data_IF_699704453989
#
_entry.id   IF_699704453989
#
_cell.length_a   1.000
_cell.length_b   1.000
_cell.length_c   1.000
_cell.angle_alpha   90.00
_cell.angle_beta   90.00
_cell.angle_gamma   90.00
#
_symmetry.space_group_name_H-M   'P 1'
#
loop_
_entity.id
_entity.type
_entity.pdbx_description
1 polymer ?
#
# COMPACT_ATOMS: atom_id res chain seq x y z
N UNK A 1 12.07 10.93 -15.55
CA UNK A 1 13.34 9.45 -14.15
C UNK A 1 14.32 9.98 -13.57
N UNK A 2 14.90 10.60 -13.58
CA UNK A 2 16.19 11.55 -13.02
C UNK A 2 16.61 12.02 -12.12
N UNK A 3 15.53 12.25 -11.03
CA UNK A 3 15.55 13.30 -10.42
C UNK A 3 14.51 12.60 -8.87
N UNK A 4 15.59 12.68 -7.63
CA UNK A 4 14.86 11.91 -6.31
C UNK A 4 13.51 12.67 -5.66
N UNK A 5 13.01 13.88 -6.50
CA UNK A 5 12.02 14.49 -6.35
C UNK A 5 10.86 13.87 -7.09
N UNK A 6 11.23 12.85 -7.79
CA UNK A 6 9.69 12.26 -8.27
C UNK A 6 9.55 10.76 -7.25
N UNK A 7 9.67 11.05 -6.41
CA UNK A 7 9.13 10.02 -5.42
C UNK A 7 8.01 10.73 -4.66
N UNK A 8 6.82 10.70 -4.45
CA UNK A 8 5.70 10.83 -2.75
C UNK A 8 5.23 9.59 -2.37
N UNK A 9 5.89 10.01 -1.04
CA UNK A 9 5.71 9.01 0.17
C UNK A 9 4.75 9.74 0.94
N UNK A 10 3.72 8.66 1.03
CA UNK A 10 2.98 8.72 2.33
C UNK A 10 2.11 7.80 2.78
N UNK A 11 3.09 7.97 4.05
CA UNK A 11 2.79 7.30 5.24
C UNK A 11 1.57 6.70 5.92
N UNK A 12 0.79 5.91 5.85
CA UNK A 12 -0.82 5.18 6.22
C UNK A 12 -0.85 5.46 7.53
N UNK A 13 -0.06 5.45 8.04
CA UNK A 13 -0.20 5.87 9.44
C UNK A 13 -1.22 6.78 10.09
N UNK A 14 -0.39 7.99 9.26
CA UNK A 14 -1.39 9.62 9.37
C UNK A 14 -3.18 9.12 9.25
N UNK A 15 -3.21 8.15 8.05
CA UNK A 15 -4.75 7.92 7.49
C UNK A 15 -5.27 6.91 8.21
N UNK A 16 -5.33 6.68 9.64
CA UNK A 16 -5.81 5.80 10.50
C UNK A 16 -7.17 6.35 10.57
N UNK A 17 -7.43 7.01 10.44
CA UNK A 17 -8.75 7.96 10.95
C UNK A 17 -9.54 8.05 9.90
N UNK A 18 -10.78 7.75 9.65
CA UNK A 18 -11.91 8.13 8.77
C UNK A 18 -11.41 9.23 7.93
N UNK A 19 -11.52 11.02 9.12
CA UNK A 19 -11.35 11.88 8.31
C UNK A 19 -10.39 12.26 7.69
N UNK A 20 -8.80 11.69 8.41
CA UNK A 20 -7.84 12.05 7.71
C UNK A 20 -7.19 11.42 6.41
N UNK A 21 -8.43 10.62 5.36
CA UNK A 21 -8.43 10.14 4.49
C UNK A 21 -8.91 11.00 3.91
N UNK A 22 -9.83 11.94 4.12
CA UNK A 22 -10.15 12.74 3.40
C UNK A 22 -8.97 13.59 2.95
N UNK A 23 -7.91 14.05 3.18
CA UNK A 23 -6.73 14.68 3.17
C UNK A 23 -5.98 14.13 1.89
N UNK A 24 -6.33 12.88 1.57
CA UNK A 24 -5.43 12.50 0.86
C UNK A 24 -6.21 12.66 -0.87
N UNK A 25 -7.38 12.81 -1.00
CA UNK A 25 -8.48 12.80 -2.29
C UNK A 25 -9.23 14.57 -1.97
N UNK A 26 -8.72 15.51 -1.00
CA UNK A 26 -9.32 16.53 -0.45
C UNK A 26 -10.61 16.60 0.18
N UNK A 27 -11.35 17.61 0.92
CA UNK A 27 -12.17 17.50 2.07
C UNK A 27 -13.26 17.66 0.98
N UNK A 28 -14.53 17.08 1.23
CA UNK A 28 -15.87 17.41 0.46
C UNK A 28 -16.17 18.56 0.68
N UNK A 29 -17.21 19.59 -0.46
CA UNK A 29 -18.02 20.20 -0.13
C UNK A 29 -18.70 20.69 1.07
N UNK A 30 -17.99 22.26 1.89
CA UNK A 30 -19.07 22.33 3.39
C UNK A 30 -17.94 22.32 4.41
N UNK A 31 -16.84 21.49 4.46
CA UNK A 31 -15.62 20.83 5.42
C UNK A 31 -14.46 22.07 5.18
N UNK A 32 -14.26 22.42 6.38
CA UNK A 32 -12.63 22.88 6.45
C UNK A 32 -11.61 22.16 5.25
N UNK A 33 -10.57 23.24 4.88
CA UNK A 33 -9.88 22.13 3.46
C UNK A 33 -10.51 22.43 2.31
N UNK A 34 -11.75 21.99 2.17
CA UNK A 34 -12.01 22.34 1.13
C UNK A 34 -11.45 23.14 0.07
N UNK A 35 -10.83 23.70 -0.06
CA UNK A 35 -10.27 24.80 -0.63
C UNK A 35 -9.09 24.05 -1.21
N UNK A 36 -8.53 23.03 -0.42
CA UNK A 36 -6.92 22.75 -0.53
C UNK A 36 -7.58 21.07 -1.41
N UNK A 37 -6.36 21.04 -2.50
CA UNK A 37 -6.89 19.74 -3.46
C UNK A 37 -6.45 18.87 -2.55
N UNK A 38 -6.73 17.41 -2.90
CA UNK A 38 -5.96 16.32 -2.07
C UNK A 38 -4.76 15.73 -1.83
N UNK A 39 -4.24 15.74 -1.27
CA UNK A 39 -2.12 15.64 -0.85
C UNK A 39 -1.70 14.38 -2.40
N UNK A 40 -2.71 13.76 -2.33
CA UNK A 40 -2.32 12.69 -3.60
C UNK A 40 -2.31 13.11 -4.73
N UNK A 41 -4.00 13.72 -4.68
CA UNK A 41 -4.46 13.75 -5.88
C UNK A 41 -3.49 14.94 -6.58
N UNK A 42 -3.39 16.31 -6.27
CA UNK A 42 -2.29 17.09 -6.07
C UNK A 42 -1.05 17.16 -6.47
N UNK A 43 -0.39 15.87 -5.95
CA UNK A 43 0.95 15.78 -6.49
C UNK A 43 1.21 15.46 -7.40
N UNK A 44 0.36 14.30 -7.58
CA UNK A 44 0.10 13.14 -9.32
C UNK A 44 -0.03 14.24 -10.15
N UNK A 45 -1.35 15.18 -10.29
CA UNK A 45 -1.37 16.21 -11.11
C UNK A 45 -0.43 16.95 -11.38
N UNK A 46 0.32 17.60 -10.26
CA UNK A 46 1.75 18.30 -10.95
C UNK A 46 2.60 17.38 -11.28
N UNK A 47 2.91 16.39 -10.91
CA UNK A 47 3.90 15.47 -11.66
C UNK A 47 3.54 14.31 -11.82
N UNK A 48 2.96 13.97 -12.77
CA UNK A 48 2.24 12.51 -13.85
C UNK A 48 3.53 11.62 -13.81
N UNK A 49 4.39 11.99 -13.64
CA UNK A 49 5.63 10.91 -13.90
C UNK A 49 6.50 11.17 -12.25
N UNK A 50 6.03 9.89 -11.67
CA UNK A 50 6.17 9.96 -10.37
C UNK A 50 6.23 8.47 -9.55
N UNK A 51 7.01 8.40 -8.75
CA UNK A 51 6.24 6.80 -7.94
C UNK A 51 6.05 7.75 -6.60
N UNK A 52 4.27 6.68 -6.15
CA UNK A 52 3.99 7.20 -5.45
C UNK A 52 3.80 5.69 -4.28
N UNK A 53 4.47 6.17 -3.09
CA UNK A 53 4.81 5.21 -2.28
C UNK A 53 3.85 5.08 -1.01
N UNK A 54 3.05 4.27 -0.68
CA UNK A 54 2.46 4.09 0.14
C UNK A 54 2.79 2.90 1.46
N UNK A 55 3.10 3.81 2.39
CA UNK A 55 3.58 3.10 3.45
C UNK A 55 3.04 2.75 4.61
N UNK A 56 3.68 1.45 4.84
CA UNK A 56 2.83 0.88 6.54
C UNK A 56 1.16 0.78 5.80
N UNK A 57 0.79 0.26 4.91
CA UNK A 57 -1.08 0.16 4.34
C UNK A 57 -1.47 -0.31 5.60
N UNK A 58 -1.00 -1.69 6.01
CA UNK A 58 -1.72 -2.49 7.09
C UNK A 58 -2.30 -1.51 7.92
N UNK A 59 -2.08 -0.10 8.04
CA UNK A 59 -2.29 0.63 9.49
C UNK A 59 -3.03 1.68 8.69
N UNK A 60 -3.59 2.08 8.19
CA UNK A 60 -4.31 2.99 7.32
C UNK A 60 -6.05 2.04 7.42
N UNK A 61 -7.15 3.23 7.50
CA UNK A 61 -8.35 3.28 7.72
C UNK A 61 -9.12 2.50 6.23
N UNK A 62 -9.96 1.38 6.62
CA UNK A 62 -10.31 0.84 5.66
C UNK A 62 -10.89 1.31 4.21
N UNK A 63 -11.25 2.55 4.44
CA UNK A 63 -12.01 3.46 3.18
C UNK A 63 -10.30 4.16 2.14
N UNK A 64 -9.17 4.08 2.55
CA UNK A 64 -8.38 4.16 1.83
C UNK A 64 -8.20 2.93 0.96
N UNK A 65 -8.49 2.12 1.10
CA UNK A 65 -8.20 0.86 0.42
C UNK A 65 -9.64 0.95 -0.68
N UNK A 66 -10.71 1.23 -0.62
CA UNK A 66 -11.46 1.64 -1.57
C UNK A 66 -11.01 2.63 -2.65
N UNK A 67 -10.46 3.65 -2.30
CA UNK A 67 -10.41 4.66 -3.08
C UNK A 67 -8.59 3.84 -3.47
N UNK A 68 -7.97 3.46 -3.23
CA UNK A 68 -6.82 2.62 -3.84
C UNK A 68 -7.27 1.12 -4.68
N UNK A 69 -8.12 0.74 -4.76
CA UNK A 69 -9.06 -0.24 -5.04
C UNK A 69 -9.04 0.74 -6.84
N UNK A 70 -9.96 1.81 -6.50
CA UNK A 70 -10.32 2.65 -7.66
C UNK A 70 -8.59 3.42 -8.40
N UNK A 71 -7.77 3.33 -7.82
CA UNK A 71 -6.82 3.36 -8.29
C UNK A 71 -6.30 2.46 -9.37
N UNK A 72 -6.02 1.36 -8.77
CA UNK A 72 -5.28 0.32 -9.01
C UNK A 72 -6.19 -0.69 -10.52
N UNK A 73 -7.68 0.24 -10.39
CA UNK A 73 -8.42 -0.73 -11.40
C UNK A 73 -8.42 0.36 -12.57
N UNK A 74 -8.82 1.18 -12.13
CA UNK A 74 -8.70 2.88 -13.27
C UNK A 74 -8.03 3.39 -13.71
N UNK A 75 -6.73 3.30 -13.09
CA UNK A 75 -5.91 4.03 -13.42
C UNK A 75 -5.52 5.67 -13.11
N UNK A 76 -6.74 6.01 -12.18
CA UNK A 76 -7.06 7.24 -12.20
C UNK A 76 -8.02 7.68 -10.83
N UNK A 77 -8.29 8.60 -10.02
CA UNK A 77 -8.94 8.74 -9.30
C UNK A 77 -9.45 10.18 -9.09
N UNK A 78 -10.72 10.30 -8.68
CA UNK A 78 -11.50 11.43 -8.68
C UNK A 78 -11.09 11.95 -6.80
N UNK A 79 -11.13 13.60 -7.04
CA UNK A 79 -10.85 14.18 -6.40
C UNK A 79 -12.51 14.48 -5.53
N UNK A 80 -12.43 15.39 -4.38
CA UNK A 80 -13.61 15.38 -3.52
C UNK A 80 -14.73 17.09 -4.43
N UNK A 81 -13.67 17.05 -5.29
CA UNK A 81 -14.49 18.38 -6.61
C UNK A 81 -14.38 18.06 -7.45
N UNK A 82 -14.47 16.60 -7.52
CA UNK A 82 -15.13 15.85 -9.28
C UNK A 82 -13.72 15.91 -10.35
N UNK A 83 -12.82 16.68 -10.02
CA UNK A 83 -11.78 16.23 -10.78
C UNK A 83 -10.95 15.24 -11.06
N UNK A 84 -10.46 14.41 -11.73
CA UNK A 84 -10.27 13.42 -12.19
C UNK A 84 -8.41 13.22 -13.14
N UNK A 85 -7.74 12.80 -11.63
CA UNK A 85 -6.46 12.68 -11.81
C UNK A 85 -6.06 11.34 -12.40
N UNK A 86 -5.26 11.22 -13.60
CA UNK A 86 -4.28 10.09 -13.97
C UNK A 86 -3.39 9.62 -13.57
N UNK A 87 -3.04 8.04 -13.11
CA UNK A 87 -2.34 7.82 -12.77
C UNK A 87 -1.02 6.46 -13.86
N UNK A 88 -1.84 7.02 -15.15
CA UNK A 88 -1.29 6.43 -15.63
C UNK A 88 0.21 6.33 -16.42
N UNK A 89 1.05 7.13 -16.00
CA UNK A 89 2.61 7.58 -15.97
C UNK A 89 3.01 7.30 -14.40
N UNK A 90 1.98 6.91 -13.64
CA UNK A 90 2.58 6.72 -12.06
C UNK A 90 3.12 5.17 -11.90
N UNK A 91 4.04 4.85 -10.93
CA UNK A 91 4.69 3.56 -10.31
C UNK A 91 4.21 3.66 -9.10
N UNK A 92 2.55 2.63 -8.98
CA UNK A 92 2.36 2.76 -7.04
C UNK A 92 2.97 1.68 -6.76
N UNK A 93 3.44 1.71 -5.43
CA UNK A 93 4.13 0.72 -4.59
C UNK A 93 3.76 0.95 -3.28
N UNK A 94 3.41 -0.50 -2.50
CA UNK A 94 2.52 -0.20 -1.61
C UNK A 94 4.02 -1.43 -0.30
N UNK A 95 3.89 -0.87 0.63
CA UNK A 95 4.78 -1.70 1.69
C UNK A 95 3.41 -2.20 2.87
N UNK A 96 4.31 -3.25 3.65
CA UNK A 96 3.25 -3.81 4.33
C UNK A 96 4.43 -4.64 5.55
N UNK A 97 4.46 -4.00 6.32
CA UNK A 97 5.22 -4.86 7.92
C UNK A 97 4.41 -6.46 7.70
N UNK A 98 3.27 -6.81 7.16
CA UNK A 98 2.52 -7.86 7.29
C UNK A 98 3.36 -9.15 7.43
N UNK A 99 3.51 -9.96 7.76
CA UNK A 99 4.66 -11.40 7.48
C UNK A 99 5.84 -11.20 8.45
N UNK A 100 6.14 -10.12 8.59
CA UNK A 100 7.55 -9.79 9.44
C UNK A 100 7.63 -10.44 10.93
N UNK A 101 6.74 -11.25 11.46
CA UNK A 101 6.90 -11.84 12.46
C UNK A 101 6.67 -13.40 12.53
N UNK A 102 6.38 -13.83 11.35
CA UNK A 102 6.16 -15.06 10.68
C UNK A 102 7.43 -15.42 10.38
N UNK A 103 8.13 -14.27 9.47
CA UNK A 103 9.46 -14.25 8.61
C UNK A 103 10.55 -14.29 9.70
N UNK A 104 10.40 -13.98 10.83
CA UNK A 104 11.24 -13.89 12.33
C UNK A 104 11.26 -15.24 12.74
N UNK A 105 10.19 -16.29 13.17
CA UNK A 105 10.01 -16.94 13.78
C UNK A 105 10.97 -18.22 12.85
N UNK A 106 10.33 -18.12 11.27
CA UNK A 106 11.31 -19.07 10.67
C UNK A 106 12.79 -18.79 10.76
N UNK A 107 12.96 -17.55 10.76
CA UNK A 107 14.68 -17.28 11.18
C UNK A 107 15.25 -17.60 12.04
N UNK A 108 14.22 -17.29 13.25
CA UNK A 108 14.84 -17.83 14.77
C UNK A 108 14.97 -19.27 14.82
N UNK A 109 14.55 -20.11 14.02
CA UNK A 109 14.76 -21.86 13.92
C UNK A 109 13.85 -22.42 15.26
N UNK A 110 12.46 -21.51 15.20
CA UNK A 110 11.21 -22.15 16.25
C UNK A 110 10.65 -23.50 15.85
N UNK A 111 10.93 -23.79 15.41
CA UNK A 111 11.30 -25.88 14.72
C UNK A 111 11.64 -26.60 15.52
N UNK A 112 10.70 -26.85 16.88
CA UNK A 112 11.21 -27.71 17.88
C UNK A 112 11.16 -29.13 16.84
N UNK A 113 12.49 -29.70 16.48
CA UNK A 113 12.09 -31.23 16.89
C UNK A 113 10.96 -32.71 15.83
N UNK A 114 11.85 -32.81 14.64
CA UNK A 114 11.18 -33.48 14.03
C UNK A 114 11.50 -33.57 12.22
N UNK A 115 12.46 -34.20 11.70
CA UNK A 115 12.50 -34.79 10.33
C UNK A 115 13.75 -33.65 9.74
N UNK A 116 14.90 -34.28 9.56
CA UNK A 116 15.31 -34.57 8.24
C UNK A 116 15.94 -32.97 7.18
N UNK A 117 17.58 -33.04 7.46
CA UNK A 117 18.39 -32.70 6.82
C UNK A 117 18.93 -31.20 6.58
N UNK A 118 19.76 -30.96 7.11
CA UNK A 118 20.48 -29.52 6.79
C UNK A 118 20.81 -29.77 5.12
N UNK A 119 20.55 -30.07 4.45
CA UNK A 119 20.62 -30.25 2.64
C UNK A 119 19.93 -30.02 2.13
N UNK A 120 18.65 -29.83 2.29
CA UNK A 120 17.14 -28.84 1.74
C UNK A 120 17.24 -27.99 1.40
N UNK A 121 17.94 -26.88 0.49
CA UNK A 121 17.70 -25.88 -0.08
C UNK A 121 17.06 -24.55 0.21
N UNK A 122 18.16 -23.67 0.00
CA UNK A 122 17.05 -22.33 0.29
C UNK A 122 16.08 -22.23 -0.37
N UNK A 123 16.10 -22.55 -1.54
CA UNK A 123 14.74 -22.61 -2.23
C UNK A 123 13.20 -23.03 -1.41
N UNK A 124 13.14 -24.14 -0.46
CA UNK A 124 12.20 -24.61 0.57
C UNK A 124 12.14 -23.57 1.31
N UNK A 125 13.15 -23.40 1.65
CA UNK A 125 12.62 -21.82 2.71
C UNK A 125 12.12 -20.95 2.53
N UNK A 126 12.45 -20.31 1.55
CA UNK A 126 12.43 -19.29 1.04
C UNK A 126 10.93 -19.49 0.32
N UNK A 127 10.39 -20.86 -0.40
CA UNK A 127 9.01 -20.86 -0.70
C UNK A 127 7.82 -21.42 0.68
N UNK A 128 8.78 -21.42 1.64
CA UNK A 128 7.63 -21.37 2.96
C UNK A 128 7.77 -20.16 3.48
N UNK A 129 8.88 -19.33 3.16
CA UNK A 129 8.80 -17.93 3.52
C UNK A 129 7.51 -17.36 3.43
N UNK A 130 7.53 -17.45 1.67
CA UNK A 130 6.76 -16.79 0.85
C UNK A 130 5.13 -17.07 0.78
N UNK A 131 5.00 -18.56 1.11
CA UNK A 131 3.65 -18.67 1.35
C UNK A 131 3.20 -18.35 2.77
N UNK A 132 3.76 -18.74 4.07
CA UNK A 132 3.33 -17.71 5.01
C UNK A 132 3.09 -16.22 4.65
N UNK A 133 3.74 -15.46 4.10
CA UNK A 133 3.65 -14.08 3.97
C UNK A 133 2.66 -13.95 2.64
N UNK A 134 2.10 -14.61 1.68
CA UNK A 134 1.04 -14.85 0.56
C UNK A 134 -0.46 -14.86 1.49
N UNK A 135 -0.05 -16.42 2.44
CA UNK A 135 -1.39 -16.22 3.33
C UNK A 135 -1.92 -15.00 4.49
N UNK A 136 -0.92 -14.60 4.80
CA UNK A 136 -0.81 -12.94 5.80
C UNK A 136 -1.58 -11.95 4.82
N UNK A 137 -1.54 -11.91 3.49
CA UNK A 137 -1.55 -11.07 3.30
C UNK A 137 -3.12 -11.33 2.51
N UNK A 138 -3.81 -12.31 2.05
CA UNK A 138 -5.05 -12.94 1.85
C UNK A 138 -6.11 -12.45 2.74
N UNK A 139 -5.65 -12.77 4.26
CA UNK A 139 -5.97 -12.92 5.64
C UNK A 139 -6.05 -10.94 5.80
N UNK A 140 -5.17 -10.13 5.20
CA UNK A 140 -5.33 -8.72 5.24
C UNK A 140 -6.26 -8.24 4.07
N UNK A 141 -6.10 -8.52 3.15
CA UNK A 141 -6.27 -7.75 1.65
C UNK A 141 -7.91 -8.47 1.55
N UNK A 142 -8.58 -7.67 0.68
CA UNK A 142 -9.69 -8.16 -0.10
C UNK A 142 -9.60 -8.55 -1.32
N UNK A 143 -10.12 -9.65 -1.71
CA UNK A 143 -9.22 -10.47 -2.69
C UNK A 143 -8.90 -9.71 -3.79
N UNK A 144 -10.04 -8.77 -4.24
CA UNK A 144 -9.64 -7.78 -5.37
C UNK A 144 -7.78 -7.07 -5.40
N UNK A 145 -7.82 -7.08 -4.40
CA UNK A 145 -6.40 -6.71 -4.63
C UNK A 145 -5.30 -7.69 -4.70
N UNK A 146 -5.64 -9.13 -5.20
CA UNK A 146 -4.70 -9.83 -5.38
C UNK A 146 -4.77 -10.79 -6.43
N UNK A 147 -5.97 -10.19 -7.08
CA UNK A 147 -6.23 -10.71 -8.20
C UNK A 147 -5.60 -11.08 -9.14
#
# INVERSE_FOLDING_TARGET
>A
FDTEESIVRIDMSEYMEKHTVSKLIGAPPGYVGYSDGGTLTESVRRRPYSLVLFDEVEKAHPDVFNMLLQLLDDGRLTDSKGRTVSFANTLVVMTSNLGSRSVQKSAAGGAGLGFGTELDGEDQSYSRMKDLVHEEMKTFFRPEFLN
#
